data_IF_475567630469
#
_entry.id   IF_475567630469
#
_cell.length_a   1.000
_cell.length_b   1.000
_cell.length_c   1.000
_cell.angle_alpha   90.00
_cell.angle_beta   90.00
_cell.angle_gamma   90.00
#
_symmetry.space_group_name_H-M   'P 1'
#
loop_
_entity.id
_entity.type
_entity.pdbx_description
1 polymer ?
#
# COMPACT_ATOMS: atom_id res chain seq x y z
N UNK A 1 -4.60 -50.63 -35.26
CA UNK A 1 -5.24 -49.51 -35.12
C UNK A 1 -5.33 -49.13 -33.41
N UNK A 2 -3.92 -48.98 -33.57
CA UNK A 2 -3.95 -48.44 -31.58
C UNK A 2 -3.60 -47.42 -31.60
N UNK A 3 -5.26 -46.64 -31.13
CA UNK A 3 -5.17 -44.98 -30.58
C UNK A 3 -4.29 -44.99 -29.58
N UNK A 4 -3.06 -44.65 -29.12
CA UNK A 4 -2.54 -43.75 -28.16
C UNK A 4 -2.96 -42.81 -28.19
N UNK A 5 -3.55 -42.91 -26.53
CA UNK A 5 -4.33 -41.76 -25.62
C UNK A 5 -3.17 -41.02 -25.46
N UNK A 6 -3.04 -39.71 -26.01
CA UNK A 6 -1.64 -38.90 -25.61
C UNK A 6 -2.52 -38.28 -24.37
N UNK A 7 -2.33 -38.40 -22.95
CA UNK A 7 -2.80 -37.47 -22.08
C UNK A 7 -1.62 -36.32 -22.17
N UNK A 8 -2.43 -35.12 -22.43
CA UNK A 8 -2.12 -33.91 -22.12
C UNK A 8 -1.40 -33.27 -20.83
N UNK A 9 -0.08 -33.36 -20.63
CA UNK A 9 0.29 -32.87 -19.50
C UNK A 9 -0.66 -31.83 -18.70
N UNK A 10 -1.41 -31.85 -18.15
CA UNK A 10 -1.99 -30.90 -16.97
C UNK A 10 -1.48 -29.26 -17.54
N UNK A 11 -2.36 -28.65 -18.55
CA UNK A 11 -1.83 -26.74 -17.80
C UNK A 11 -1.94 -26.05 -17.48
N UNK A 12 -3.49 -26.93 -16.48
CA UNK A 12 -3.87 -26.64 -15.22
C UNK A 12 -2.94 -26.33 -13.97
N UNK A 13 -1.69 -26.95 -13.93
CA UNK A 13 -0.89 -27.32 -12.64
C UNK A 13 0.11 -26.30 -12.86
N UNK A 14 0.72 -26.22 -14.11
CA UNK A 14 1.42 -24.60 -14.62
C UNK A 14 0.64 -23.47 -14.36
N UNK A 15 -0.44 -23.05 -14.33
CA UNK A 15 -0.90 -21.39 -14.20
C UNK A 15 -0.99 -21.61 -12.45
N UNK A 16 -1.11 -22.84 -12.00
CA UNK A 16 -1.62 -22.69 -10.36
C UNK A 16 0.33 -22.15 -9.53
N UNK A 17 0.88 -23.30 -10.24
CA UNK A 17 2.25 -22.82 -9.79
C UNK A 17 2.62 -21.62 -10.15
N UNK A 18 2.43 -20.76 -11.00
CA UNK A 18 2.82 -19.63 -11.71
C UNK A 18 2.34 -18.05 -10.85
N UNK A 19 1.18 -18.59 -10.41
CA UNK A 19 -0.23 -17.65 -9.37
C UNK A 19 0.67 -17.81 -8.00
N UNK A 20 1.08 -19.20 -7.62
CA UNK A 20 1.64 -18.82 -6.15
C UNK A 20 3.01 -17.98 -6.29
N UNK A 21 4.04 -18.56 -7.15
CA UNK A 21 5.12 -17.31 -6.74
C UNK A 21 4.23 -16.32 -7.50
N UNK A 22 4.12 -15.99 -8.31
CA UNK A 22 3.50 -14.16 -8.32
C UNK A 22 3.14 -14.05 -7.38
N UNK A 23 2.16 -14.28 -6.72
CA UNK A 23 1.46 -14.12 -5.30
C UNK A 23 2.32 -13.64 -3.93
N UNK A 24 3.77 -15.05 -3.86
CA UNK A 24 4.21 -14.28 -3.15
C UNK A 24 5.16 -13.27 -3.56
N UNK A 25 5.95 -13.28 -4.73
CA UNK A 25 6.64 -11.89 -4.70
C UNK A 25 5.49 -10.44 -4.71
N UNK A 26 4.68 -10.53 -4.80
CA UNK A 26 3.37 -9.35 -4.78
C UNK A 26 3.34 -9.26 -3.53
N UNK A 27 3.10 -10.14 -2.54
CA UNK A 27 3.30 -9.92 -0.98
C UNK A 27 4.59 -9.44 -0.31
N UNK A 28 5.60 -10.24 -1.17
CA UNK A 28 6.76 -8.97 -0.71
C UNK A 28 7.19 -7.93 -0.79
N UNK A 29 6.29 -7.38 -2.27
CA UNK A 29 6.43 -6.60 -2.66
C UNK A 29 5.49 -5.33 -1.82
N UNK A 30 4.42 -5.95 -1.84
CA UNK A 30 3.15 -4.89 -0.60
C UNK A 30 3.59 -4.50 0.73
N UNK A 31 4.18 -5.50 1.17
CA UNK A 31 4.94 -5.38 2.97
C UNK A 31 6.21 -4.36 2.51
N UNK A 32 6.73 -4.78 1.54
CA UNK A 32 8.15 -3.88 1.42
C UNK A 32 7.19 -2.45 1.01
N UNK A 33 7.06 -2.26 0.33
CA UNK A 33 6.04 -0.99 -0.26
C UNK A 33 5.08 0.24 1.10
N UNK A 34 4.71 -0.97 1.57
CA UNK A 34 4.05 -0.73 3.19
C UNK A 34 4.92 -0.02 3.65
N UNK A 35 6.26 -0.47 4.58
CA UNK A 35 7.21 -0.42 5.11
C UNK A 35 7.38 1.28 5.00
N UNK A 36 7.93 0.67 3.60
CA UNK A 36 8.82 2.18 2.75
C UNK A 36 7.27 3.44 3.40
N UNK A 37 6.37 3.67 2.70
CA UNK A 37 5.24 4.28 2.68
C UNK A 37 5.12 5.08 4.37
N UNK A 38 4.90 3.99 5.38
CA UNK A 38 4.89 4.33 6.72
C UNK A 38 6.11 5.13 7.53
N UNK A 39 7.38 4.38 6.74
CA UNK A 39 8.49 5.12 7.27
C UNK A 39 8.86 6.90 6.64
N UNK A 40 8.66 6.73 5.34
CA UNK A 40 8.33 8.23 4.56
C UNK A 40 7.24 9.03 5.61
N UNK A 41 5.98 8.45 5.85
CA UNK A 41 5.15 8.87 6.82
C UNK A 41 5.79 9.89 8.21
N UNK A 42 6.32 8.89 8.54
CA UNK A 42 7.10 8.79 10.24
C UNK A 42 8.02 9.88 10.21
N UNK A 43 8.78 9.82 9.18
CA UNK A 43 10.09 10.53 9.15
C UNK A 43 10.00 12.07 8.72
N UNK A 44 8.78 12.40 7.68
CA UNK A 44 8.60 13.35 7.71
C UNK A 44 8.17 14.20 8.83
N UNK A 45 6.76 13.53 9.56
CA UNK A 45 5.77 13.72 10.71
C UNK A 45 7.29 14.25 11.72
N UNK A 46 8.65 13.72 12.05
CA UNK A 46 9.18 13.82 12.87
C UNK A 46 10.24 14.63 12.93
N UNK A 47 10.66 14.62 11.74
CA UNK A 47 11.29 16.05 11.13
C UNK A 47 10.81 17.31 11.54
N UNK A 48 9.37 17.74 11.63
CA UNK A 48 8.51 18.67 11.22
C UNK A 48 8.14 18.66 13.12
N UNK A 49 8.03 17.79 14.02
CA UNK A 49 7.73 18.24 14.83
C UNK A 49 9.19 18.76 15.57
N UNK A 50 10.30 17.96 15.46
CA UNK A 50 12.09 18.54 16.03
C UNK A 50 11.79 19.73 15.22
N UNK A 51 11.53 20.24 13.76
CA UNK A 51 11.41 21.57 13.65
C UNK A 51 10.74 22.87 14.51
N UNK A 52 9.62 22.19 15.27
CA UNK A 52 8.91 23.05 15.83
C UNK A 52 9.01 22.73 17.52
N UNK A 53 10.27 21.99 18.25
CA UNK A 53 10.68 21.93 19.22
C UNK A 53 9.79 20.82 19.80
N UNK A 54 8.76 20.27 19.12
CA UNK A 54 7.99 19.08 20.00
C UNK A 54 8.46 18.14 20.30
N UNK A 55 8.55 17.64 21.58
CA UNK A 55 8.71 15.96 22.19
C UNK A 55 8.30 15.53 21.39
N UNK A 56 8.62 14.07 21.05
CA UNK A 56 8.28 12.77 20.70
C UNK A 56 8.95 11.62 20.82
N UNK A 57 8.27 10.52 20.87
CA UNK A 57 8.79 9.36 21.09
C UNK A 57 7.89 8.35 19.65
N UNK A 58 9.26 7.97 18.90
CA UNK A 58 9.08 7.32 17.98
C UNK A 58 8.82 5.74 17.73
N UNK A 59 7.35 5.30 17.76
CA UNK A 59 7.04 4.06 17.99
C UNK A 59 6.88 3.09 16.31
N UNK A 60 7.24 2.08 16.78
CA UNK A 60 6.84 1.01 15.44
C UNK A 60 5.61 1.73 14.91
N UNK A 61 4.42 1.47 15.00
CA UNK A 61 2.91 1.66 15.15
C UNK A 61 2.52 3.07 14.70
N UNK A 62 3.08 4.23 15.60
CA UNK A 62 3.03 5.69 15.75
C UNK A 62 4.11 6.74 16.31
N UNK A 63 3.92 7.59 15.61
CA UNK A 63 4.81 9.12 16.34
C UNK A 63 3.75 9.33 17.84
N UNK A 64 4.55 9.36 18.64
CA UNK A 64 3.68 9.73 20.20
C UNK A 64 4.59 11.23 20.70
N UNK A 65 3.56 12.10 20.32
CA UNK A 65 3.78 13.65 20.98
C UNK A 65 3.68 13.63 22.14
N UNK A 66 4.83 14.22 22.94
CA UNK A 66 4.52 14.38 24.57
C UNK A 66 4.49 15.66 24.85
N UNK A 67 3.71 16.34 24.44
CA UNK A 67 2.89 17.47 24.60
C UNK A 67 1.58 17.51 25.08
N UNK A 68 1.18 18.41 26.25
CA UNK A 68 -0.07 18.76 26.44
C UNK A 68 -0.98 19.11 25.83
N UNK A 69 -2.55 18.81 25.71
CA UNK A 69 -3.61 19.31 24.81
C UNK A 69 -3.62 21.09 24.90
N UNK A 70 -3.15 21.69 25.87
CA UNK A 70 -3.33 22.74 25.98
C UNK A 70 -1.65 24.08 24.84
N UNK A 71 -0.75 22.94 24.39
CA UNK A 71 0.49 23.39 24.65
C UNK A 71 0.48 23.34 22.84
N UNK A 72 -0.86 22.72 22.33
CA UNK A 72 -0.83 22.69 20.84
C UNK A 72 -1.14 23.95 20.17
N UNK A 73 -0.55 24.64 18.96
CA UNK A 73 -0.93 25.41 18.61
C UNK A 73 -1.16 25.26 16.88
N UNK A 74 -2.15 26.15 16.44
CA UNK A 74 -2.83 26.00 15.24
C UNK A 74 -2.04 25.61 14.21
N UNK A 75 -0.61 26.46 14.05
CA UNK A 75 0.45 26.22 13.06
C UNK A 75 1.14 24.99 13.04
N UNK A 76 1.67 24.56 14.23
CA UNK A 76 1.72 23.28 14.82
C UNK A 76 1.00 21.97 14.56
N UNK A 77 0.06 21.63 15.13
CA UNK A 77 -1.21 20.64 14.37
C UNK A 77 -1.16 20.65 12.80
N UNK A 78 -1.58 22.03 12.27
CA UNK A 78 -1.26 21.98 10.54
C UNK A 78 -0.24 21.18 10.45
N UNK A 79 0.85 21.58 10.30
CA UNK A 79 2.41 21.55 10.30
C UNK A 79 2.58 20.15 10.31
N UNK A 80 2.69 19.61 11.43
CA UNK A 80 2.82 18.23 12.08
C UNK A 80 1.94 17.12 11.42
N UNK A 81 0.78 17.19 11.54
CA UNK A 81 -0.65 16.41 10.87
C UNK A 81 -0.39 16.22 9.44
N UNK A 82 -0.41 17.47 9.07
CA UNK A 82 -0.34 17.37 7.41
C UNK A 82 1.00 16.97 6.26
N UNK A 83 2.34 17.09 7.02
CA UNK A 83 3.66 16.85 6.27
C UNK A 83 3.58 15.47 5.93
N UNK A 84 3.02 14.63 6.58
CA UNK A 84 3.27 13.06 6.49
C UNK A 84 2.30 12.65 5.14
N UNK A 85 1.14 12.74 5.27
CA UNK A 85 0.18 12.95 4.03
C UNK A 85 0.82 13.27 2.74
N UNK A 86 1.33 14.85 3.29
CA UNK A 86 1.80 15.14 2.03
C UNK A 86 2.68 14.45 1.43
N UNK A 87 3.86 14.20 1.79
CA UNK A 87 5.00 13.46 1.37
C UNK A 87 4.52 11.95 0.93
N UNK A 88 3.44 11.41 1.38
CA UNK A 88 3.08 10.32 0.58
C UNK A 88 2.40 10.49 -0.40
N UNK A 89 1.54 11.19 -0.69
CA UNK A 89 1.21 12.06 -1.58
C UNK A 89 1.92 12.53 -2.90
N UNK A 90 3.29 12.84 -2.10
CA UNK A 90 4.47 13.23 -3.46
C UNK A 90 4.82 11.93 -3.83
N UNK A 91 5.13 11.19 -3.06
CA UNK A 91 6.02 10.04 -2.92
C UNK A 91 4.74 8.85 -4.32
N UNK A 92 3.82 8.63 -3.97
CA UNK A 92 3.27 8.12 -4.15
C UNK A 92 2.76 8.65 -6.15
N UNK A 93 2.77 9.98 -6.39
CA UNK A 93 2.88 10.63 -7.50
C UNK A 93 4.06 10.43 -8.04
N UNK A 94 5.48 10.65 -7.53
CA UNK A 94 6.43 10.13 -8.36
C UNK A 94 6.39 8.76 -8.58
N UNK A 95 5.91 7.81 -7.55
CA UNK A 95 6.34 6.33 -8.38
C UNK A 95 4.99 5.84 -10.02
N UNK A 96 4.29 6.47 -9.63
CA UNK A 96 3.48 6.77 -10.66
C UNK A 96 4.16 7.00 -11.57
N UNK A 97 4.37 8.27 -11.64
CA UNK A 97 5.53 9.00 -12.57
C UNK A 97 6.51 7.81 -13.42
N UNK A 98 7.36 7.50 -12.29
CA UNK A 98 8.22 6.73 -12.95
C UNK A 98 7.80 5.20 -13.27
N UNK A 99 6.49 4.69 -12.70
CA UNK A 99 5.87 3.72 -13.35
C UNK A 99 5.42 3.89 -15.04
N UNK A 100 5.09 5.20 -15.41
CA UNK A 100 4.78 5.25 -16.83
C UNK A 100 5.39 5.68 -17.37
N UNK A 101 6.93 6.27 -17.69
CA UNK A 101 7.73 7.13 -17.88
C UNK A 101 8.93 5.94 -18.32
N UNK A 102 8.90 5.06 -17.12
CA UNK A 102 10.22 3.93 -16.90
C UNK A 102 9.99 3.04 -17.33
N UNK A 103 9.05 2.25 -16.17
CA UNK A 103 9.02 1.20 -15.86
C UNK A 103 7.72 -0.28 -16.72
N UNK A 104 6.47 0.63 -17.01
CA UNK A 104 5.87 0.18 -17.87
C UNK A 104 6.14 -0.75 -19.12
N UNK A 105 7.30 -0.46 -19.68
CA UNK A 105 7.82 -1.48 -20.77
C UNK A 105 8.77 -2.25 -20.32
N UNK A 106 9.04 -2.25 -19.12
CA UNK A 106 10.40 -2.82 -18.32
C UNK A 106 9.75 -4.15 -18.34
N UNK A 107 10.93 -5.72 -18.18
CA UNK A 107 10.27 -6.44 -17.77
C UNK A 107 10.80 -6.23 -15.79
N UNK A 108 10.35 -7.36 -15.23
CA UNK A 108 10.42 -7.42 -13.62
C UNK A 108 9.95 -6.74 -12.68
N UNK A 109 10.10 -6.94 -11.47
CA UNK A 109 9.17 -6.73 -10.16
C UNK A 109 9.14 -5.04 -9.86
N UNK A 110 10.15 -4.48 -10.85
CA UNK A 110 10.21 -2.98 -10.36
C UNK A 110 8.69 -2.29 -10.87
N UNK A 111 7.78 -2.64 -11.71
CA UNK A 111 6.74 -1.63 -11.68
C UNK A 111 5.45 -2.32 -10.90
N UNK A 112 6.01 -3.97 -10.24
CA UNK A 112 4.64 -4.18 -9.49
C UNK A 112 5.20 -3.38 -7.83
N UNK A 113 6.33 -3.51 -7.41
CA UNK A 113 6.54 -2.46 -6.54
C UNK A 113 6.17 -1.09 -6.44
N UNK A 114 6.42 -0.51 -7.43
CA UNK A 114 5.99 0.74 -7.96
C UNK A 114 4.45 1.04 -7.90
N UNK A 115 3.77 0.30 -8.67
CA UNK A 115 2.22 -0.07 -8.21
C UNK A 115 1.82 0.00 -6.90
N UNK A 116 2.55 -0.94 -5.94
CA UNK A 116 1.86 -1.22 -4.70
C UNK A 116 2.30 -0.14 -3.61
N UNK A 117 3.40 0.64 -4.06
CA UNK A 117 4.11 2.15 -3.49
C UNK A 117 3.17 2.97 -3.79
N UNK A 118 2.78 2.80 -5.21
CA UNK A 118 1.62 3.87 -5.05
C UNK A 118 0.46 3.93 -5.13
N UNK A 119 -0.23 2.20 -4.47
CA UNK A 119 -1.51 2.29 -3.78
C UNK A 119 -1.36 2.62 -2.11
N UNK A 120 -0.54 2.35 -1.60
CA UNK A 120 -0.19 2.52 -0.46
C UNK A 120 0.02 3.94 0.24
N UNK A 121 0.94 4.71 -0.54
CA UNK A 121 0.86 5.97 -0.65
C UNK A 121 -0.62 7.00 -0.77
N UNK A 122 -1.40 6.68 -1.76
CA UNK A 122 -3.00 6.72 -2.29
C UNK A 122 -3.47 6.47 -0.85
N UNK A 123 -3.75 5.53 0.11
CA UNK A 123 -4.26 4.75 0.85
C UNK A 123 -3.58 5.68 2.09
N UNK A 124 -2.40 6.19 2.31
CA UNK A 124 -1.79 6.78 3.53
C UNK A 124 -2.51 8.19 3.02
N UNK A 125 -2.59 8.65 2.01
CA UNK A 125 -3.24 10.59 1.96
C UNK A 125 -4.89 10.43 2.17
N UNK A 126 -5.42 9.39 1.24
CA UNK A 126 -6.66 9.19 0.89
C UNK A 126 -7.71 8.25 2.33
N UNK A 127 -7.54 7.33 1.94
CA UNK A 127 -8.00 6.05 3.09
C UNK A 127 -7.43 6.39 4.47
N UNK A 128 -6.50 7.26 4.96
CA UNK A 128 -6.13 7.63 6.28
C UNK A 128 -7.01 8.81 6.96
N UNK A 129 -7.34 9.39 5.74
CA UNK A 129 -7.99 10.61 5.89
C UNK A 129 -9.68 9.95 6.10
N UNK A 130 -9.86 9.23 6.00
CA UNK A 130 -11.57 8.23 6.29
C UNK A 130 -11.48 7.58 7.51
N UNK A 131 -10.49 7.14 7.81
CA UNK A 131 -10.18 6.38 8.57
C UNK A 131 -9.78 6.87 10.43
N UNK A 132 -9.30 8.08 9.93
CA UNK A 132 -8.27 9.07 11.12
C UNK A 132 -10.04 9.37 11.55
N UNK A 133 -10.74 9.97 10.52
CA UNK A 133 -12.08 10.61 10.68
C UNK A 133 -13.00 9.42 12.10
N UNK A 134 -12.65 8.05 11.83
CA UNK A 134 -13.37 7.40 12.87
C UNK A 134 -13.14 7.22 13.77
N UNK A 135 -11.56 7.64 13.92
CA UNK A 135 -10.59 7.19 15.39
C UNK A 135 -10.36 8.81 15.65
N UNK A 136 -11.15 10.23 15.36
CA UNK A 136 -10.58 10.95 15.49
C UNK A 136 -8.83 11.44 15.85
N UNK A 137 -8.33 10.85 15.22
CA UNK A 137 -6.54 10.81 15.16
C UNK A 137 -6.24 11.18 14.09
N UNK A 138 -4.94 11.61 13.94
CA UNK A 138 -4.18 11.47 13.25
C UNK A 138 -4.66 12.81 11.52
N UNK A 139 -4.34 12.27 10.56
CA UNK A 139 -4.80 13.53 9.66
C UNK A 139 -6.40 14.54 9.66
N UNK A 140 -7.23 13.60 10.52
CA UNK A 140 -8.25 14.06 11.23
C UNK A 140 -8.55 15.59 12.08
N UNK A 141 -6.96 15.86 12.65
CA UNK A 141 -6.67 16.73 12.88
C UNK A 141 -6.47 18.39 11.87
N UNK A 142 -6.54 17.77 11.29
CA UNK A 142 -6.15 19.06 10.16
C UNK A 142 -7.51 19.85 9.66
N UNK A 143 -8.82 18.87 9.17
CA UNK A 143 -9.58 19.51 9.05
C UNK A 143 -10.50 20.32 10.06
N UNK A 144 -10.08 19.59 10.97
CA UNK A 144 -10.73 20.36 12.39
C UNK A 144 -10.18 21.11 13.42
N UNK A 145 -8.74 21.42 12.88
CA UNK A 145 -8.16 22.97 13.56
C UNK A 145 -8.16 23.83 12.26
N UNK A 146 -8.57 23.94 10.88
CA UNK A 146 -8.67 24.32 9.79
C UNK A 146 -9.51 24.87 10.12
N UNK A 147 -11.03 23.84 9.82
CA UNK A 147 -12.50 25.04 9.90
C UNK A 147 -12.71 25.07 11.25
N UNK A 148 -12.39 24.61 12.36
CA UNK A 148 -13.09 25.35 13.39
C UNK A 148 -14.55 25.27 13.61
N UNK A 149 -14.90 24.49 13.01
CA UNK A 149 -16.97 24.37 12.53
C UNK A 149 -17.39 23.11 13.10
N UNK A 150 -16.83 22.35 14.01
CA UNK A 150 -17.65 21.09 14.64
C UNK A 150 -17.01 20.38 13.51
N UNK A 151 -17.58 19.11 13.89
CA UNK A 151 -17.12 17.92 13.05
C UNK A 151 -17.39 17.36 11.72
N UNK A 152 -18.87 18.47 11.38
CA UNK A 152 -19.02 18.46 9.97
C UNK A 152 -18.35 18.41 8.85
N UNK A 153 -17.37 19.58 8.60
CA UNK A 153 -16.19 19.47 7.59
C UNK A 153 -15.73 18.42 7.74
N UNK A 154 -15.16 17.73 8.96
CA UNK A 154 -14.35 16.87 8.81
C UNK A 154 -14.74 15.32 7.94
N UNK A 155 -16.07 14.95 8.09
CA UNK A 155 -16.92 14.02 7.82
C UNK A 155 -17.26 14.40 6.25
N UNK A 156 -17.25 15.58 5.80
CA UNK A 156 -17.52 16.15 4.21
C UNK A 156 -15.97 15.66 3.49
N UNK A 157 -14.47 16.11 4.21
CA UNK A 157 -13.60 15.75 3.55
C UNK A 157 -13.33 14.13 3.23
N UNK A 158 -13.73 13.68 4.25
CA UNK A 158 -13.33 12.46 4.37
C UNK A 158 -14.03 11.44 3.83
N UNK A 159 -15.63 11.74 3.10
CA UNK A 159 -16.70 11.27 2.18
C UNK A 159 -16.22 11.90 0.92
N UNK A 160 -15.70 13.11 0.76
CA UNK A 160 -14.90 13.07 -0.81
C UNK A 160 -13.47 12.54 -0.88
N UNK A 161 -12.49 11.90 0.18
CA UNK A 161 -10.96 11.64 -0.07
C UNK A 161 -11.49 10.33 -0.29
N UNK A 162 -12.68 9.43 0.22
CA UNK A 162 -13.07 8.25 0.02
C UNK A 162 -13.65 7.82 -1.44
N UNK A 163 -14.06 8.95 -1.89
CA UNK A 163 -14.58 8.71 -3.26
C UNK A 163 -13.44 9.48 -4.30
N UNK A 164 -12.90 10.02 -4.24
CA UNK A 164 -11.47 9.69 -4.99
C UNK A 164 -10.96 8.68 -4.97
N UNK A 165 -11.04 8.36 -4.03
CA UNK A 165 -10.11 6.49 -3.66
C UNK A 165 -10.60 5.98 -4.51
N UNK A 166 -11.81 5.60 -4.34
CA UNK A 166 -12.93 4.65 -5.09
C UNK A 166 -12.42 5.08 -7.17
N UNK A 167 -12.39 6.31 -7.05
CA UNK A 167 -12.08 6.71 -8.72
C UNK A 167 -10.75 5.81 -8.76
N UNK A 168 -9.38 6.41 -8.20
CA UNK A 168 -8.29 6.14 -8.22
C UNK A 168 -8.21 4.53 -8.21
N UNK A 169 -8.99 3.95 -7.73
CA UNK A 169 -8.66 2.43 -8.13
C UNK A 169 -9.51 1.89 -9.23
N UNK A 170 -10.77 2.46 -9.71
CA UNK A 170 -11.08 1.85 -11.11
C UNK A 170 -10.22 2.51 -11.93
N UNK A 171 -9.25 3.37 -11.74
CA UNK A 171 -8.53 3.88 -13.08
C UNK A 171 -7.11 3.57 -12.83
N UNK A 172 -6.73 2.98 -11.82
CA UNK A 172 -5.51 1.75 -11.66
C UNK A 172 -5.76 0.63 -12.46
N UNK A 173 -7.13 0.20 -12.21
CA UNK A 173 -6.73 -1.24 -13.13
C UNK A 173 -5.86 -1.61 -14.39
N UNK A 174 -5.76 -0.38 -15.21
CA UNK A 174 -4.76 -0.56 -16.66
C UNK A 174 -3.42 -0.42 -15.84
N UNK A 175 -2.78 0.27 -15.08
CA UNK A 175 -1.22 0.10 -13.97
C UNK A 175 -1.47 -1.40 -13.90
N UNK A 176 -2.34 -2.17 -13.12
CA UNK A 176 -2.30 -3.26 -12.46
C UNK A 176 -2.30 -4.45 -13.26
N UNK A 177 -2.73 -4.34 -14.47
CA UNK A 177 -2.57 -5.37 -15.93
C UNK A 177 -1.49 -4.78 -16.21
N UNK A 178 -0.57 -3.58 -16.77
CA UNK A 178 0.36 -3.27 -16.82
C UNK A 178 1.88 -3.49 -16.17
N UNK A 179 1.44 -3.94 -14.94
CA UNK A 179 2.52 -4.51 -13.64
C UNK A 179 2.88 -5.68 -14.21
N UNK A 180 2.16 -6.78 -14.88
CA UNK A 180 2.46 -7.73 -14.76
C UNK A 180 3.36 -8.54 -16.46
N UNK A 181 4.03 -9.54 -16.05
CA UNK A 181 5.09 -10.01 -17.13
C UNK A 181 4.46 -11.29 -17.47
N UNK A 182 3.33 -11.84 -17.05
CA UNK A 182 2.93 -13.68 -17.44
C UNK A 182 2.18 -12.86 -17.79
N UNK A 183 2.30 -13.65 -19.78
CA UNK A 183 0.94 -13.67 -20.51
C UNK A 183 0.39 -14.77 -20.19
N UNK A 184 0.65 -15.69 -19.61
CA UNK A 184 -0.19 -17.14 -19.28
C UNK A 184 -1.24 -16.82 -18.01
N UNK A 185 -0.87 -16.16 -17.15
CA UNK A 185 -1.91 -15.73 -15.78
C UNK A 185 -2.50 -14.38 -16.79
N UNK A 186 -2.07 -13.46 -17.34
CA UNK A 186 -3.05 -12.45 -18.56
C UNK A 186 -3.83 -12.67 -18.98
N UNK A 187 -4.01 -13.73 -19.64
CA UNK A 187 -5.16 -14.12 -20.41
C UNK A 187 -6.58 -13.80 -19.39
N UNK A 188 -7.50 -13.79 -20.61
CA UNK A 188 -8.84 -13.28 -19.72
C UNK A 188 -9.47 -14.83 -18.90
N UNK A 189 -9.43 -15.72 -19.28
CA UNK A 189 -9.79 -16.82 -18.59
C UNK A 189 -9.12 -17.18 -17.19
N UNK A 190 -7.86 -16.84 -17.15
CA UNK A 190 -7.36 -17.22 -16.01
C UNK A 190 -7.27 -15.48 -14.97
N UNK A 191 -8.05 -14.52 -15.27
CA UNK A 191 -8.02 -12.89 -14.82
C UNK A 191 -8.33 -13.11 -13.00
N UNK A 192 -9.42 -13.93 -13.22
CA UNK A 192 -9.72 -13.79 -11.56
C UNK A 192 -8.92 -14.86 -10.68
N UNK A 193 -7.83 -15.76 -11.03
CA UNK A 193 -6.84 -16.07 -10.76
C UNK A 193 -5.90 -15.35 -10.47
N UNK A 194 -5.34 -14.50 -11.42
CA UNK A 194 -4.36 -13.07 -11.49
C UNK A 194 -4.76 -12.58 -9.99
N UNK A 195 -5.86 -11.72 -10.56
CA UNK A 195 -6.62 -10.97 -9.08
C UNK A 195 -6.56 -11.47 -7.74
N UNK A 196 -6.90 -12.90 -7.73
CA UNK A 196 -6.81 -13.44 -6.50
C UNK A 196 -5.55 -13.28 -5.74
N UNK A 197 -4.51 -13.86 -6.31
CA UNK A 197 -3.26 -14.92 -6.43
C UNK A 197 -1.89 -13.22 -5.98
N UNK A 198 -2.66 -12.11 -7.26
CA UNK A 198 -1.56 -11.05 -7.29
C UNK A 198 -1.84 -9.69 -6.67
N UNK A 199 -3.56 -9.34 -6.20
CA UNK A 199 -3.84 -8.15 -5.41
C UNK A 199 -4.49 -8.54 -4.25
N UNK A 200 -5.22 -9.32 -4.24
CA UNK A 200 -6.40 -9.85 -2.53
C UNK A 200 -5.42 -10.46 -2.05
N UNK A 201 -4.95 -11.38 -2.75
CA UNK A 201 -3.98 -12.17 -1.39
C UNK A 201 -2.55 -11.95 -0.91
N UNK A 202 -2.01 -10.80 -1.93
CA UNK A 202 -0.75 -10.05 -0.96
C UNK A 202 -1.15 -8.74 -0.28
N UNK A 203 -2.93 -8.18 -0.46
CA UNK A 203 -2.99 -7.12 0.40
C UNK A 203 -3.62 -7.93 1.67
N UNK A 204 -4.43 -8.62 1.68
CA UNK A 204 -4.80 -10.04 3.04
C UNK A 204 -3.25 -10.23 3.94
N UNK A 205 -2.88 -11.43 3.27
CA UNK A 205 -1.89 -11.78 3.92
C UNK A 205 -0.77 -10.76 3.71
N UNK A 206 -0.29 -9.86 3.33
CA UNK A 206 0.83 -8.41 3.65
C UNK A 206 -0.09 -7.63 4.66
N UNK A 207 -1.21 -7.37 4.91
CA UNK A 207 -1.37 -6.68 5.63
C UNK A 207 -1.74 -7.66 7.67
N UNK A 208 -1.88 -9.18 7.07
CA UNK A 208 -1.37 -9.88 8.20
C UNK A 208 0.14 -10.28 8.59
N UNK A 209 0.74 -10.53 8.24
CA UNK A 209 2.23 -9.89 7.98
C UNK A 209 2.49 -8.73 8.84
N UNK A 210 2.35 -7.65 7.99
CA UNK A 210 2.54 -6.16 8.78
C UNK A 210 1.75 -5.89 10.55
N UNK A 211 0.11 -6.66 10.55
CA UNK A 211 -0.04 -6.47 11.53
C UNK A 211 0.22 -7.16 12.93
N UNK A 212 0.99 -8.31 12.96
CA UNK A 212 2.10 -9.45 13.34
C UNK A 212 2.95 -9.04 13.80
N UNK A 213 3.96 -7.82 13.15
CA UNK A 213 4.90 -7.44 12.84
C UNK A 213 4.54 -5.94 13.97
N UNK A 214 3.54 -5.86 13.85
CA UNK A 214 2.90 -4.68 14.72
C UNK A 214 2.46 -5.03 16.27
N UNK A 215 2.14 -6.48 16.62
CA UNK A 215 1.69 -7.27 17.59
C UNK A 215 2.61 -6.41 19.25
N UNK A 216 1.82 -6.60 19.97
CA UNK A 216 0.52 -6.80 20.61
C UNK A 216 0.24 -5.11 20.81
N UNK A 217 0.71 -3.95 19.99
CA UNK A 217 0.34 -2.45 19.97
C UNK A 217 0.13 -1.97 18.77
N UNK A 218 -0.15 -3.03 18.29
CA UNK A 218 -1.78 -2.91 16.90
C UNK A 218 -2.78 -2.13 17.20
N UNK A 219 -2.94 -0.96 16.69
CA UNK A 219 -4.19 -0.02 17.46
C UNK A 219 -5.58 0.16 16.77
N UNK A 220 -6.80 -0.02 16.37
CA UNK A 220 -7.75 0.18 15.89
C UNK A 220 -7.42 1.09 14.62
N UNK A 221 -6.32 2.07 14.54
CA UNK A 221 -7.32 3.13 13.28
C UNK A 221 -5.97 2.67 12.40
N UNK A 222 -5.06 2.02 12.73
CA UNK A 222 -4.29 0.89 11.51
C UNK A 222 -5.05 -0.13 11.28
N UNK A 223 -5.88 -0.73 11.66
CA UNK A 223 -6.75 -1.51 11.31
C UNK A 223 -7.54 -1.05 10.11
N UNK A 224 -8.25 -0.04 10.88
CA UNK A 224 -9.17 0.87 9.41
C UNK A 224 -8.26 1.50 8.41
N UNK A 225 -6.86 1.62 8.32
CA UNK A 225 -6.28 1.96 7.36
C UNK A 225 -6.40 0.48 6.22
N UNK A 226 -5.97 -0.56 6.87
CA UNK A 226 -5.63 -1.86 5.90
C UNK A 226 -7.11 -2.12 5.69
N UNK A 227 -8.47 -1.57 6.34
CA UNK A 227 -9.33 -1.71 5.85
C UNK A 227 -10.18 -0.91 4.56
N UNK A 228 -9.54 0.08 4.86
CA UNK A 228 -9.78 1.47 3.80
C UNK A 228 -9.14 1.44 2.63
N UNK A 229 -7.74 0.41 2.30
CA UNK A 229 -7.37 -0.17 1.22
C UNK A 229 -8.78 -1.31 0.62
N UNK A 230 -9.62 -1.01 0.96
CA UNK A 230 -10.57 -1.58 0.11
C UNK A 230 -10.93 -1.16 -1.17
N UNK A 231 -11.17 0.08 -0.19
CA UNK A 231 -12.04 1.06 -1.60
C UNK A 231 -11.04 1.25 -2.51
N UNK A 232 -10.27 1.60 -2.53
CA UNK A 232 -8.70 0.98 -3.58
C UNK A 232 -9.02 -0.11 -4.48
N UNK A 233 -8.74 -1.01 -3.61
CA UNK A 233 -8.56 -2.19 -4.37
C UNK A 233 -9.52 -2.71 -5.01
N UNK A 234 -10.99 -2.69 -4.62
CA UNK A 234 -11.98 -3.10 -4.72
C UNK A 234 -12.41 -2.80 -6.39
N UNK A 235 -12.58 -1.53 -6.28
CA UNK A 235 -13.17 -1.19 -8.04
C UNK A 235 -11.99 -1.66 -8.99
N UNK A 236 -10.38 -1.53 -8.56
CA UNK A 236 -9.46 -2.05 -9.34
C UNK A 236 -9.75 -2.99 -9.88
N UNK A 237 -10.21 -4.21 -8.42
CA UNK A 237 -10.30 -5.76 -9.13
C UNK A 237 -11.19 -5.85 -9.94
N UNK A 238 -12.58 -4.71 -9.89
CA UNK A 238 -13.64 -5.37 -10.74
C UNK A 238 -13.50 -4.65 -12.26
N UNK A 239 -12.77 -3.26 -12.31
CA UNK A 239 -12.59 -2.49 -13.73
C UNK A 239 -11.56 -3.90 -14.26
N UNK A 240 -10.61 -4.08 -13.82
CA UNK A 240 -9.00 -5.11 -14.39
C UNK A 240 -10.13 -6.40 -14.56
N UNK A 241 -11.20 -7.13 -14.06
CA UNK A 241 -11.60 -8.03 -14.36
C UNK A 241 -12.60 -8.22 -15.94
N UNK A 242 -12.81 -7.08 -16.03
CA UNK A 242 -13.62 -6.83 -16.90
C UNK A 242 -12.88 -6.07 -18.10
N UNK A 243 -11.58 -5.68 -18.30
CA UNK A 243 -10.39 -5.48 -19.14
C UNK A 243 -10.33 -6.46 -19.99
N UNK A 244 -10.60 -6.25 -21.44
CA UNK A 244 -9.79 -7.33 -22.71
C UNK A 244 -8.50 -7.04 -22.87
N UNK A 245 -7.82 -6.22 -22.11
CA UNK A 245 -6.20 -5.93 -22.36
C UNK A 245 -5.53 -7.76 -21.82
N UNK A 246 -4.95 -8.28 -23.23
CA UNK A 246 -4.39 -9.55 -22.96
C UNK A 246 -3.10 -9.26 -22.99
N UNK A 247 -2.16 -8.43 -23.45
CA UNK A 247 -1.34 -8.51 -23.49
C UNK A 247 0.16 -7.05 -22.99
N UNK A 248 1.13 -7.01 -22.46
CA UNK A 248 1.77 -6.51 -21.59
C UNK A 248 3.05 -6.02 -22.31
N UNK A 249 3.78 -7.02 -22.92
CA UNK A 249 4.88 -6.82 -23.18
C UNK A 249 5.37 -8.07 -24.22
N UNK A 250 5.80 -7.93 -25.56
CA UNK A 250 6.01 -8.96 -26.75
C UNK A 250 6.89 -10.12 -26.37
N UNK A 251 7.57 -10.14 -24.96
CA UNK A 251 8.48 -11.27 -24.66
C UNK A 251 8.23 -11.28 -23.25
N UNK A 252 7.53 -12.50 -22.85
CA UNK A 252 7.82 -12.78 -21.53
C UNK A 252 9.05 -13.29 -20.65
N UNK A 253 8.87 -13.01 -18.93
CA UNK A 253 10.05 -13.37 -18.24
C UNK A 253 9.42 -14.53 -17.78
N UNK A 254 10.66 -15.35 -17.08
CA UNK A 254 10.48 -16.70 -16.74
C UNK A 254 9.92 -16.00 -15.16
N UNK A 255 9.06 -16.99 -14.74
CA UNK A 255 8.37 -17.02 -13.37
C UNK A 255 9.29 -17.48 -12.88
N UNK A 256 10.15 -16.98 -11.54
CA UNK A 256 10.90 -17.51 -10.07
C UNK A 256 10.21 -16.19 -9.17
N UNK A 257 10.47 -17.36 -7.98
CA UNK A 257 10.72 -16.55 -6.50
C UNK A 257 12.10 -15.58 -6.89
N UNK A 258 11.79 -14.61 -6.21
CA UNK A 258 12.99 -13.31 -5.66
C UNK A 258 13.41 -13.43 -4.69
N UNK A 259 13.84 -14.55 -4.34
CA UNK A 259 14.80 -14.77 -3.10
C UNK A 259 15.75 -13.93 -2.47
N UNK A 260 16.06 -12.86 -3.18
CA UNK A 260 16.66 -11.68 -2.77
C UNK A 260 16.10 -10.49 -2.20
N UNK A 261 14.61 -10.52 -3.11
CA UNK A 261 13.35 -9.48 -2.11
C UNK A 261 12.72 -10.28 -0.94
N UNK A 262 12.85 -11.52 -0.71
CA UNK A 262 12.24 -12.74 0.41
C UNK A 262 13.25 -11.97 1.62
N UNK A 263 14.70 -12.48 1.05
CA UNK A 263 15.83 -11.58 2.01
C UNK A 263 15.92 -10.67 2.48
N UNK A 264 15.75 -9.15 1.99
CA UNK A 264 15.69 -8.07 2.01
C UNK A 264 14.73 -7.92 2.79
N UNK A 265 12.92 -8.18 3.11
CA UNK A 265 11.96 -8.14 3.80
C UNK A 265 12.18 -8.62 4.86
N UNK A 266 12.85 -10.23 5.05
CA UNK A 266 13.07 -10.55 6.44
C UNK A 266 14.33 -9.85 6.76
N UNK A 267 15.13 -9.04 6.76
CA UNK A 267 16.22 -7.86 7.28
C UNK A 267 15.37 -6.94 7.86
N UNK A 268 14.71 -6.44 6.76
CA UNK A 268 13.80 -5.39 7.14
C UNK A 268 13.06 -5.40 8.04
N UNK A 269 12.02 -6.12 8.13
CA UNK A 269 11.35 -6.85 9.17
C UNK A 269 12.03 -7.30 10.16
N UNK A 270 12.98 -7.69 11.01
CA UNK A 270 13.91 -7.78 12.02
C UNK A 270 14.43 -6.67 12.20
N UNK A 271 15.26 -5.51 11.70
CA UNK A 271 15.42 -4.47 12.01
C UNK A 271 14.15 -3.18 12.51
N UNK A 272 12.71 -3.26 11.82
CA UNK A 272 12.26 -2.67 12.27
C UNK A 272 11.90 -3.06 13.66
N UNK A 273 11.68 -4.70 13.72
CA UNK A 273 11.34 -4.92 14.97
C UNK A 273 12.07 -4.68 16.56
N UNK A 274 13.55 -4.92 16.24
CA UNK A 274 14.97 -4.54 16.93
C UNK A 274 14.79 -3.10 17.56
N UNK A 275 14.87 -2.34 16.59
CA UNK A 275 15.25 -0.70 16.64
C UNK A 275 13.81 -0.10 17.11
N UNK A 276 12.91 -0.59 16.54
CA UNK A 276 11.56 0.60 16.95
C UNK A 276 10.67 -0.46 18.22
N UNK A 277 10.97 -1.57 18.48
CA UNK A 277 10.13 -2.11 19.66
C UNK A 277 9.92 -1.60 20.51
N UNK A 278 11.32 -0.95 21.20
CA UNK A 278 11.48 -0.18 22.39
C UNK A 278 10.62 1.51 22.21
N UNK A 279 10.53 2.02 21.14
CA UNK A 279 10.42 3.30 20.92
C UNK A 279 11.68 4.15 20.90
N UNK A 280 11.83 5.34 20.48
CA UNK A 280 13.00 6.25 20.01
C UNK A 280 12.34 7.42 20.29
N UNK A 281 12.64 7.99 22.22
CA UNK A 281 12.44 9.16 22.24
C UNK A 281 13.61 10.06 21.69
N UNK A 282 12.76 11.09 21.17
CA UNK A 282 13.34 12.33 20.66
C UNK A 282 12.88 13.66 21.45
N UNK A 283 13.84 14.52 21.77
CA UNK A 283 13.88 15.98 22.47
C UNK A 283 14.82 16.31 22.30
#
# INVERSE_FOLDING_TARGET
MTTTDTTLPSASAGIRQKALIAGLNATVLYVLAYLLTTTAYQLATIRMARRLSIPLTWHLERVEFRITNPEWWRVAVLAVYSVGPLVCFLLGTAALLVFWYRARQQRGLLKQFLLWLALHCCNMFFGAMVADTFTQSGFWYIPSWLFLAGNVPNVIVAVVFGLIQVALGYFAAVLFLQSHDSISLMKYRNRAVLLVSTLLAPWVLGSVIVALLKWPALTLNEELHFATMVLLIGPLALAAANQLFEFTLPVPQKTRIAWELVGLLAAVLLLFRVVLGHGISLG
#
